data_IF_655699670590
#
_entry.id   IF_655699670590
#
_cell.length_a   1.000
_cell.length_b   1.000
_cell.length_c   1.000
_cell.angle_alpha   90.00
_cell.angle_beta   90.00
_cell.angle_gamma   90.00
#
_symmetry.space_group_name_H-M   'P 1'
#
loop_
_entity.id
_entity.type
_entity.pdbx_description
1 polymer ?
#
# COMPACT_ATOMS: atom_id res chain seq x y z
N UNK A 1 -7.39 -65.01 -7.19
CA UNK A 1 -6.61 -63.55 -6.64
C UNK A 1 -7.91 -62.79 -6.65
N UNK A 2 -7.51 -62.19 -5.74
CA UNK A 2 -8.92 -61.54 -4.83
C UNK A 2 -7.67 -60.46 -4.25
N UNK A 3 -7.88 -59.19 -4.48
CA UNK A 3 -7.08 -57.75 -4.12
C UNK A 3 -7.80 -57.39 -3.11
N UNK A 4 -7.45 -57.05 -1.81
CA UNK A 4 -6.95 -56.68 -0.61
C UNK A 4 -7.04 -55.30 -0.71
N UNK A 5 -8.25 -54.15 -1.04
CA UNK A 5 -7.64 -52.55 -0.89
C UNK A 5 -7.52 -52.35 0.84
N UNK A 6 -6.16 -51.85 1.13
CA UNK A 6 -5.86 -51.50 2.68
C UNK A 6 -6.06 -49.59 2.33
N UNK A 7 -7.09 -49.55 3.27
CA UNK A 7 -7.29 -47.44 3.18
C UNK A 7 -5.95 -47.40 4.25
N UNK A 8 -4.96 -46.53 3.84
CA UNK A 8 -4.24 -45.80 4.73
C UNK A 8 -4.85 -44.57 4.75
N UNK A 9 -5.14 -44.93 6.17
CA UNK A 9 -5.24 -44.16 7.21
C UNK A 9 -4.53 -41.99 7.15
N UNK A 10 -4.70 -41.54 6.55
CA UNK A 10 -3.59 -40.60 6.69
C UNK A 10 -4.17 -39.86 7.69
N UNK A 11 -2.94 -39.84 8.82
CA UNK A 11 -3.46 -39.28 10.13
C UNK A 11 -3.43 -37.42 9.85
N UNK A 12 -4.64 -36.93 9.84
CA UNK A 12 -4.49 -35.63 9.91
C UNK A 12 -3.77 -35.19 11.27
N UNK A 13 -2.79 -34.82 10.67
CA UNK A 13 -2.06 -33.75 12.51
C UNK A 13 -3.19 -32.51 12.10
N UNK A 14 -4.03 -32.71 13.29
CA UNK A 14 -4.91 -31.49 13.62
C UNK A 14 -3.78 -30.36 14.34
N UNK A 15 -3.05 -29.74 13.11
CA UNK A 15 -1.90 -28.87 14.03
C UNK A 15 -3.04 -27.34 14.06
N UNK A 16 -2.89 -27.27 15.34
CA UNK A 16 -3.49 -26.34 16.32
C UNK A 16 -2.91 -24.31 15.81
N UNK A 17 -3.30 -24.22 14.69
CA UNK A 17 -2.52 -22.80 14.26
C UNK A 17 -3.50 -22.34 12.62
N UNK A 18 -3.63 -21.37 12.95
CA UNK A 18 -4.68 -20.59 11.53
C UNK A 18 -4.79 -21.30 10.25
N UNK A 19 -3.66 -21.75 10.13
CA UNK A 19 -3.35 -22.22 8.74
C UNK A 19 -2.76 -21.01 8.04
N UNK A 20 -2.73 -20.03 8.59
CA UNK A 20 -1.93 -18.86 8.27
C UNK A 20 -0.48 -18.27 8.58
N UNK A 21 0.39 -17.41 7.60
CA UNK A 21 1.23 -16.77 7.78
C UNK A 21 1.37 -15.20 7.76
N UNK A 22 1.65 -14.63 7.81
CA UNK A 22 2.03 -12.89 7.59
C UNK A 22 3.47 -12.29 7.31
N UNK A 23 3.73 -11.45 6.86
CA UNK A 23 4.81 -10.69 6.79
C UNK A 23 4.26 -8.98 6.38
N UNK A 24 4.85 -8.34 7.42
CA UNK A 24 4.53 -6.85 7.57
C UNK A 24 5.63 -6.27 6.04
N UNK A 25 4.37 -5.73 5.73
CA UNK A 25 5.33 -5.12 3.92
C UNK A 25 6.57 -3.95 4.90
N UNK A 26 7.48 -3.49 4.54
CA UNK A 26 8.54 -1.89 5.12
C UNK A 26 7.92 -0.54 4.54
N UNK A 27 7.65 0.07 5.17
CA UNK A 27 6.66 1.03 4.98
C UNK A 27 8.57 2.23 3.99
N UNK A 28 7.52 2.80 3.32
CA UNK A 28 8.75 3.87 2.90
C UNK A 28 10.03 2.81 1.74
N UNK A 29 10.93 3.64 1.23
CA UNK A 29 12.36 2.74 0.92
C UNK A 29 13.08 1.83 1.21
N UNK A 30 12.72 0.77 0.70
CA UNK A 30 12.96 -0.63 0.89
C UNK A 30 13.91 -1.22 -0.31
N UNK A 31 13.80 -1.35 -1.62
CA UNK A 31 14.24 -2.03 -2.43
C UNK A 31 15.80 -1.15 -3.34
N UNK A 32 16.83 -2.25 -3.83
CA UNK A 32 17.72 -1.38 -3.66
C UNK A 32 17.74 -0.61 -5.31
N UNK A 33 16.59 -0.32 -5.90
CA UNK A 33 16.05 0.00 -7.40
C UNK A 33 15.57 1.44 -7.26
N UNK A 34 15.26 1.88 -6.28
CA UNK A 34 15.10 3.19 -5.56
C UNK A 34 16.01 4.53 -6.46
N UNK A 35 15.51 5.67 -6.78
CA UNK A 35 16.20 6.57 -7.53
C UNK A 35 15.38 7.53 -6.67
N UNK A 36 16.24 8.58 -7.07
CA UNK A 36 15.94 10.61 -6.81
C UNK A 36 15.70 11.13 -7.89
N UNK A 37 14.64 12.01 -7.92
CA UNK A 37 14.39 13.23 -8.76
C UNK A 37 13.86 14.56 -7.66
N UNK A 38 14.14 15.16 -8.62
CA UNK A 38 13.65 16.69 -7.68
C UNK A 38 12.34 17.43 -8.58
N UNK A 39 11.53 17.65 -7.55
CA UNK A 39 9.96 17.64 -7.93
C UNK A 39 9.05 16.00 -8.32
N UNK A 40 7.77 16.33 -7.71
CA UNK A 40 7.23 15.58 -7.78
C UNK A 40 7.15 14.92 -9.63
N UNK A 41 6.69 13.65 -9.37
CA UNK A 41 6.50 12.42 -10.37
C UNK A 41 5.13 12.24 -10.43
N UNK A 42 5.00 12.43 -11.66
CA UNK A 42 3.40 11.49 -11.82
C UNK A 42 3.93 10.15 -11.65
N UNK A 43 2.65 9.32 -11.87
CA UNK A 43 2.44 8.23 -10.74
C UNK A 43 2.80 7.32 -12.41
N UNK A 44 1.82 7.49 -13.12
CA UNK A 44 1.29 6.21 -14.20
C UNK A 44 3.06 5.84 -15.09
N UNK A 45 3.35 7.06 -15.47
CA UNK A 45 4.81 7.77 -16.57
C UNK A 45 6.11 7.23 -15.74
N UNK A 46 5.32 6.99 -14.46
CA UNK A 46 6.80 6.96 -13.74
C UNK A 46 7.05 5.13 -13.78
N UNK A 47 5.89 4.52 -13.02
CA UNK A 47 5.66 3.43 -13.17
C UNK A 47 5.35 2.17 -14.46
N UNK A 48 5.45 2.91 -15.32
CA UNK A 48 4.92 2.33 -16.48
C UNK A 48 4.17 1.07 -16.37
N UNK A 49 2.94 1.19 -15.59
CA UNK A 49 1.99 -0.10 -15.66
C UNK A 49 2.67 -1.43 -14.67
N UNK A 50 4.18 -1.02 -14.52
CA UNK A 50 4.74 -1.96 -13.38
C UNK A 50 4.27 -2.78 -12.34
N UNK A 51 4.07 -1.49 -11.74
CA UNK A 51 2.66 -1.50 -10.41
C UNK A 51 1.80 -0.48 -10.36
N UNK A 52 0.83 -0.99 -9.24
CA UNK A 52 -0.46 -0.23 -8.63
C UNK A 52 0.30 0.90 -7.54
N UNK A 53 1.24 0.60 -7.23
CA UNK A 53 2.40 1.49 -6.20
C UNK A 53 3.47 2.12 -6.45
N UNK A 54 3.29 3.42 -5.86
CA UNK A 54 4.15 4.46 -6.09
C UNK A 54 4.72 4.85 -4.80
N UNK A 55 5.80 4.56 -4.14
CA UNK A 55 6.63 5.81 -2.95
C UNK A 55 7.23 6.68 -3.26
N UNK A 56 6.93 7.85 -2.63
CA UNK A 56 7.28 8.98 -2.39
C UNK A 56 8.15 9.15 -1.44
N UNK A 57 9.13 9.69 -0.86
CA UNK A 57 10.10 9.51 0.15
C UNK A 57 10.45 10.96 -0.37
N UNK A 58 10.79 11.51 1.47
CA UNK A 58 11.35 13.01 1.73
C UNK A 58 11.94 12.94 3.09
N UNK A 59 13.26 13.27 3.36
CA UNK A 59 13.58 13.50 4.43
C UNK A 59 14.40 15.39 4.73
N UNK A 60 13.55 15.84 5.92
CA UNK A 60 13.96 16.94 6.08
C UNK A 60 14.00 17.07 7.76
N UNK A 61 14.87 18.51 7.57
CA UNK A 61 15.28 18.60 9.10
C UNK A 61 14.24 19.96 9.82
N UNK A 62 13.77 19.52 10.69
CA UNK A 62 13.55 20.72 12.08
C UNK A 62 14.36 21.12 12.92
N UNK A 63 14.65 22.20 12.79
CA UNK A 63 15.53 23.06 13.51
C UNK A 63 15.30 24.16 15.09
N UNK A 64 13.79 23.31 15.24
CA UNK A 64 13.51 23.85 16.45
C UNK A 64 12.29 22.76 16.59
N UNK A 65 11.36 23.63 18.06
CA UNK A 65 10.28 22.79 18.24
C UNK A 65 9.24 22.89 17.24
N UNK A 66 8.67 21.85 16.91
CA UNK A 66 7.66 21.67 15.24
C UNK A 66 6.39 22.98 16.29
N UNK A 67 5.63 23.70 15.07
CA UNK A 67 4.77 24.60 16.01
C UNK A 67 3.77 23.44 16.13
N UNK A 68 2.42 24.30 17.13
CA UNK A 68 2.11 23.01 18.28
C UNK A 68 1.08 22.72 17.69
N UNK A 69 0.57 22.76 16.07
CA UNK A 69 0.21 22.10 15.52
C UNK A 69 0.65 22.17 13.97
N UNK A 70 1.08 21.13 13.61
CA UNK A 70 1.70 20.97 11.72
C UNK A 70 0.58 20.41 11.36
N UNK A 71 0.79 20.31 9.71
CA UNK A 71 -0.48 20.00 8.69
C UNK A 71 0.37 19.87 7.80
N UNK A 72 0.53 18.71 7.39
CA UNK A 72 0.76 18.25 6.05
C UNK A 72 -0.52 17.76 5.03
N UNK A 73 -0.54 18.85 4.33
CA UNK A 73 -1.23 19.42 3.30
C UNK A 73 -0.86 18.73 1.36
N UNK A 74 -1.41 17.16 1.02
CA UNK A 74 -1.37 16.69 -0.06
C UNK A 74 -2.67 16.99 -1.14
N UNK A 75 -2.06 17.10 -2.06
CA UNK A 75 -2.99 17.21 -3.65
C UNK A 75 -2.52 16.17 -4.46
N UNK A 76 -3.38 14.93 -5.01
CA UNK A 76 -2.79 14.38 -6.01
C UNK A 76 -4.12 13.64 -6.62
N UNK A 77 -3.82 13.34 -7.97
CA UNK A 77 -4.81 13.25 -9.06
C UNK A 77 -5.40 12.06 -9.19
N UNK A 78 -5.34 11.40 -7.86
CA UNK A 78 -5.84 9.89 -7.74
C UNK A 78 -4.95 8.81 -7.50
N UNK A 79 -5.18 7.22 -6.85
CA UNK A 79 -6.98 6.85 -6.43
C UNK A 79 -6.62 7.24 -5.48
N UNK A 80 -5.87 6.73 -4.32
CA UNK A 80 -5.67 7.04 -2.72
C UNK A 80 -4.39 7.13 -2.53
N UNK A 81 -3.88 7.41 -1.51
CA UNK A 81 -2.93 7.82 -0.87
C UNK A 81 -2.83 7.98 0.53
N UNK A 82 -1.58 7.03 0.93
CA UNK A 82 -1.62 7.02 2.58
C UNK A 82 -0.15 7.24 2.92
N UNK A 83 -0.33 8.39 3.66
CA UNK A 83 1.24 9.21 4.62
C UNK A 83 1.39 9.01 5.84
N UNK A 84 2.89 8.51 6.07
CA UNK A 84 3.65 8.06 6.72
C UNK A 84 4.62 9.21 7.33
N UNK A 85 4.65 9.51 8.95
CA UNK A 85 5.75 10.29 9.43
C UNK A 85 6.52 9.30 10.18
N UNK A 86 8.05 9.18 10.11
CA UNK A 86 9.40 8.17 10.72
C UNK A 86 8.36 7.18 10.84
N UNK A 87 8.25 6.21 9.53
CA UNK A 87 7.10 4.54 9.80
C UNK A 87 5.93 4.50 10.15
N UNK A 88 5.43 5.76 10.57
CA UNK A 88 3.23 5.76 11.18
C UNK A 88 3.08 6.33 10.59
N UNK A 89 2.03 5.43 10.30
CA UNK A 89 0.80 5.85 9.25
C UNK A 89 0.18 7.24 10.20
N UNK A 90 0.09 8.06 9.59
CA UNK A 90 -0.78 9.81 9.80
C UNK A 90 -2.23 9.53 9.47
N UNK A 91 -2.47 9.51 8.30
CA UNK A 91 -3.72 9.71 7.75
C UNK A 91 -3.50 8.87 6.12
N UNK A 92 -5.08 9.40 5.51
CA UNK A 92 -4.94 8.85 4.59
C UNK A 92 -5.78 9.12 3.54
N UNK A 93 -6.27 9.27 2.34
CA UNK A 93 -7.18 9.81 1.52
C UNK A 93 -7.53 8.69 0.16
N UNK A 94 -8.97 9.27 -0.31
CA UNK A 94 -9.07 7.91 -0.96
C UNK A 94 -10.59 8.82 -2.37
N UNK A 95 -9.56 8.90 -3.48
CA UNK A 95 -10.88 9.38 -4.53
C UNK A 95 -12.27 8.45 -4.86
N UNK A 96 -13.31 8.90 -5.27
CA UNK A 96 -14.58 8.37 -5.68
C UNK A 96 -14.73 8.66 -7.16
N UNK A 97 -15.40 7.49 -7.35
CA UNK A 97 -16.18 7.47 -8.86
C UNK A 97 -16.24 9.11 -9.71
N UNK A 98 -16.66 9.75 -8.78
CA UNK A 98 -17.23 11.10 -9.49
C UNK A 98 -16.02 12.32 -8.92
N UNK A 99 -15.34 11.80 -8.10
CA UNK A 99 -13.95 12.50 -7.46
C UNK A 99 -12.49 11.62 -7.64
N UNK A 100 -11.77 12.09 -8.68
CA UNK A 100 -10.74 11.19 -8.27
C UNK A 100 -9.67 11.89 -7.49
N UNK A 101 -9.81 12.91 -8.17
CA UNK A 101 -8.33 14.45 -7.25
C UNK A 101 -8.44 14.09 -6.00
N UNK A 102 -7.28 13.67 -5.14
CA UNK A 102 -7.45 13.66 -3.57
C UNK A 102 -7.26 14.99 -3.01
N UNK A 103 -7.63 15.33 -2.18
CA UNK A 103 -6.86 16.58 -1.21
C UNK A 103 -7.27 16.86 0.16
N UNK A 104 -5.75 16.32 0.83
CA UNK A 104 -6.02 16.00 2.14
C UNK A 104 -5.42 17.06 2.93
N UNK A 105 -5.61 17.43 4.24
CA UNK A 105 -4.80 18.17 5.31
C UNK A 105 -4.65 17.32 6.50
N UNK A 106 -3.71 16.51 6.90
CA UNK A 106 -3.24 15.61 8.18
C UNK A 106 -2.34 16.32 9.15
N UNK A 107 -3.21 16.59 10.07
CA UNK A 107 -2.49 16.57 11.27
C UNK A 107 -1.39 15.75 11.49
N UNK A 108 0.01 16.13 11.99
CA UNK A 108 1.09 14.99 12.18
C UNK A 108 1.82 15.97 13.14
N UNK A 109 2.82 15.20 13.65
CA UNK A 109 4.12 15.67 14.67
C UNK A 109 4.94 14.89 14.31
N UNK A 110 5.79 16.12 14.35
CA UNK A 110 7.20 16.29 13.91
C UNK A 110 8.19 16.73 15.23
N UNK A 111 9.25 15.74 15.29
CA UNK A 111 10.30 15.91 16.51
C UNK A 111 11.23 17.04 15.81
N UNK A 112 12.21 17.78 16.73
CA UNK A 112 13.24 18.02 16.33
C UNK A 112 14.55 17.09 15.69
N UNK A 113 15.22 18.06 14.76
CA UNK A 113 16.24 16.75 13.59
C UNK A 113 15.34 16.41 12.39
N UNK A 114 15.59 15.15 12.22
CA UNK A 114 15.44 14.74 10.87
C UNK A 114 14.25 14.01 11.15
N UNK A 115 13.03 14.17 10.04
CA UNK A 115 11.97 13.54 10.23
C UNK A 115 12.22 12.71 8.79
N UNK A 116 11.43 11.71 8.37
CA UNK A 116 11.02 11.31 7.07
C UNK A 116 9.57 11.22 6.89
N UNK A 117 9.18 11.31 5.56
CA UNK A 117 7.77 11.82 4.97
C UNK A 117 7.96 10.84 4.29
N UNK A 118 6.69 9.97 4.01
CA UNK A 118 7.11 8.68 3.37
C UNK A 118 5.37 8.57 2.74
N UNK A 119 4.91 9.17 1.53
CA UNK A 119 3.64 8.68 1.50
C UNK A 119 3.57 7.77 0.03
N UNK A 120 2.73 6.88 0.16
CA UNK A 120 2.38 5.72 -0.58
C UNK A 120 1.18 6.30 -1.34
N UNK A 121 1.08 6.21 -3.01
CA UNK A 121 0.29 6.55 -3.90
C UNK A 121 -0.32 4.94 -4.64
N UNK A 122 -1.67 5.28 -4.50
CA UNK A 122 -2.03 3.88 -5.52
C UNK A 122 -3.17 4.39 -6.23
N UNK A 123 -2.52 3.66 -7.29
CA UNK A 123 -3.88 3.26 -8.49
C UNK A 123 -4.79 2.46 -8.40
N UNK A 124 -5.90 2.54 -8.58
CA UNK A 124 -7.23 1.52 -8.71
C UNK A 124 -7.30 1.22 -10.70
N UNK A 125 -6.70 0.59 -10.84
CA UNK A 125 -6.79 0.55 -12.33
C UNK A 125 -7.19 1.77 -13.63
N UNK A 126 -6.90 1.95 -14.65
CA UNK A 126 -6.59 3.13 -15.29
C UNK A 126 -7.83 3.44 -16.03
N UNK A 127 -8.06 4.40 -16.47
CA UNK A 127 -9.40 4.39 -17.28
C UNK A 127 -9.39 3.99 -18.80
N UNK A 128 -10.55 2.87 -18.77
CA UNK A 128 -9.86 2.34 -20.59
C UNK A 128 -11.29 3.08 -21.17
N UNK A 129 -11.68 3.38 -21.31
CA UNK A 129 -13.08 4.10 -21.89
C UNK A 129 -13.16 5.64 -21.72
N UNK A 130 -13.80 6.14 -22.74
CA UNK A 130 -13.68 7.63 -22.82
C UNK A 130 -12.51 8.52 -23.81
N UNK A 131 -13.32 9.91 -24.53
CA UNK A 131 -11.58 10.23 -25.11
C UNK A 131 -10.65 10.82 -24.26
N UNK A 132 -9.94 10.78 -24.86
CA UNK A 132 -8.40 11.06 -24.06
C UNK A 132 -8.18 10.25 -22.68
N UNK A 133 -8.75 8.94 -22.44
CA UNK A 133 -8.46 8.38 -21.13
C UNK A 133 -6.61 8.20 -20.68
N UNK A 134 -6.15 7.80 -22.14
CA UNK A 134 -4.19 8.22 -22.04
C UNK A 134 -3.78 9.38 -21.51
N UNK A 135 -4.39 10.68 -20.96
CA UNK A 135 -4.02 11.67 -20.97
C UNK A 135 -4.61 12.34 -19.33
N UNK A 136 -4.75 11.51 -18.62
CA UNK A 136 -5.90 11.54 -17.62
C UNK A 136 -4.16 10.65 -16.36
N UNK A 137 -3.58 11.65 -15.69
CA UNK A 137 -2.51 11.20 -14.89
C UNK A 137 -2.82 10.47 -13.51
N UNK A 138 -1.85 10.02 -12.68
CA UNK A 138 -2.10 9.46 -11.60
C UNK A 138 -0.93 10.19 -10.55
N UNK A 139 -1.58 9.82 -9.32
CA UNK A 139 -0.77 9.90 -7.93
C UNK A 139 -0.59 10.99 -7.61
N UNK A 140 0.78 11.76 -6.60
CA UNK A 140 0.73 12.85 -6.20
C UNK A 140 1.60 13.86 -6.98
N UNK A 141 0.88 14.61 -7.38
CA UNK A 141 1.41 15.75 -8.33
C UNK A 141 1.32 17.24 -7.73
N UNK A 142 1.19 17.05 -6.39
CA UNK A 142 1.12 18.12 -5.73
C UNK A 142 -0.03 19.19 -5.72
N UNK A 143 0.12 20.48 -4.99
CA UNK A 143 1.10 20.78 -3.84
C UNK A 143 1.24 19.66 -2.56
N UNK A 144 2.68 19.20 -2.07
CA UNK A 144 2.79 18.69 -0.66
C UNK A 144 3.20 20.10 0.12
N UNK A 145 2.22 20.33 0.95
CA UNK A 145 3.09 21.52 2.16
C UNK A 145 2.72 21.29 3.67
N UNK A 146 3.93 21.36 4.27
CA UNK A 146 4.05 21.48 5.73
C UNK A 146 3.32 22.85 6.25
N UNK A 147 2.10 22.73 6.58
CA UNK A 147 1.47 23.74 7.16
C UNK A 147 1.82 24.21 8.57
N UNK A 148 1.41 25.37 9.11
CA UNK A 148 1.63 25.61 10.59
C UNK A 148 3.12 25.13 11.61
N UNK A 149 3.94 25.43 10.48
CA UNK A 149 5.59 26.01 11.21
C UNK A 149 5.66 26.64 12.55
N UNK A 150 7.11 27.21 12.78
CA UNK A 150 7.24 27.96 13.58
C UNK A 150 6.68 29.32 13.15
N UNK A 151 5.45 30.68 13.91
CA UNK A 151 5.01 31.63 13.17
C UNK A 151 4.01 31.65 12.28
N UNK A 152 3.72 30.00 12.07
CA UNK A 152 2.14 30.19 11.25
C UNK A 152 2.80 29.42 10.17
N UNK A 153 4.23 29.76 9.56
CA UNK A 153 4.97 29.23 8.65
C UNK A 153 4.18 27.71 7.58
N UNK A 154 4.64 28.37 6.07
CA UNK A 154 4.00 27.36 5.43
C UNK A 154 5.19 27.04 4.18
N UNK A 155 5.70 25.55 4.37
CA UNK A 155 7.15 25.58 3.30
C UNK A 155 6.61 24.18 2.46
N UNK A 156 6.41 24.28 0.87
CA UNK A 156 6.43 23.66 -0.21
C UNK A 156 7.65 23.02 -0.57
N UNK A 157 6.83 21.53 0.04
CA UNK A 157 7.56 20.07 -0.63
C UNK A 157 8.03 19.98 -1.86
N UNK A 158 6.93 20.23 -2.70
CA UNK A 158 6.48 19.35 -4.18
C UNK A 158 8.27 20.20 -4.99
N UNK A 159 9.00 20.67 -4.70
CA UNK A 159 9.95 21.18 -5.62
C UNK A 159 11.55 20.47 -4.81
N UNK A 160 11.44 19.61 -3.81
CA UNK A 160 12.35 18.93 -3.82
C UNK A 160 12.93 17.79 -3.70
N UNK A 161 13.87 17.42 -3.33
CA UNK A 161 14.34 15.81 -3.81
C UNK A 161 13.80 14.72 -3.20
N UNK A 162 12.78 13.93 -4.00
CA UNK A 162 12.13 13.03 -3.78
C UNK A 162 12.81 11.66 -4.04
N UNK A 163 12.87 10.87 -3.07
CA UNK A 163 12.84 9.59 -3.28
C UNK A 163 12.34 8.76 -3.84
N UNK A 164 12.20 7.64 -4.65
CA UNK A 164 10.98 7.34 -5.01
C UNK A 164 11.42 5.61 -4.96
N UNK A 165 9.97 4.81 -4.88
CA UNK A 165 10.27 3.34 -5.10
C UNK A 165 9.08 3.04 -6.12
N UNK A 166 9.26 2.50 -7.13
CA UNK A 166 7.70 1.47 -8.04
C UNK A 166 7.95 0.28 -7.29
N UNK A 167 6.80 0.16 -7.07
CA UNK A 167 6.14 -1.26 -6.15
C UNK A 167 6.71 -1.58 -4.73
N UNK A 168 5.83 -2.25 -4.05
CA UNK A 168 6.31 -2.83 -2.36
C UNK A 168 7.38 -4.10 -2.91
N UNK A 169 8.22 -4.00 -1.84
CA UNK A 169 9.32 -4.90 -1.86
C UNK A 169 9.10 -6.66 -1.35
N UNK A 170 7.59 -7.06 -1.20
CA UNK A 170 6.90 -8.27 -1.72
C UNK A 170 6.24 -8.84 -3.03
N UNK A 171 6.19 -7.15 -3.68
CA UNK A 171 5.11 -7.41 -4.78
C UNK A 171 6.35 -8.40 -5.95
N UNK A 172 7.24 -8.50 -6.07
CA UNK A 172 7.87 -8.34 -7.26
C UNK A 172 8.22 -10.74 -6.46
N UNK A 173 8.07 -11.26 -5.30
CA UNK A 173 8.40 -12.62 -4.34
C UNK A 173 6.52 -12.67 -4.96
N UNK A 174 6.64 -13.40 -6.60
CA UNK A 174 5.84 -14.16 -6.70
C UNK A 174 5.02 -15.52 -6.02
N UNK A 175 4.08 -15.78 -6.32
CA UNK A 175 3.17 -16.89 -5.36
C UNK A 175 3.90 -18.50 -4.72
N UNK A 176 4.63 -18.81 -5.22
CA UNK A 176 5.69 -19.83 -5.67
C UNK A 176 6.94 -19.60 -4.83
N UNK A 177 7.66 -18.43 -4.76
CA UNK A 177 8.89 -18.21 -4.37
C UNK A 177 8.74 -18.19 -2.32
N UNK A 178 9.93 -18.79 -2.24
CA UNK A 178 10.01 -19.63 -0.88
C UNK A 178 10.21 -18.30 0.66
N UNK A 179 9.08 -17.80 0.65
CA UNK A 179 9.41 -16.74 1.99
C UNK A 179 8.89 -17.76 3.06
N UNK A 180 9.00 -18.82 2.60
CA UNK A 180 8.57 -19.99 4.07
C UNK A 180 9.87 -19.71 5.05
N UNK A 181 10.75 -19.30 5.14
CA UNK A 181 11.89 -18.53 6.41
C UNK A 181 11.10 -17.00 6.54
N UNK A 182 10.62 -16.39 6.09
CA UNK A 182 10.29 -14.93 6.42
C UNK A 182 9.02 -14.79 7.40
N UNK A 183 8.33 -15.24 6.59
CA UNK A 183 6.77 -15.03 7.07
C UNK A 183 7.02 -15.69 8.49
N UNK A 184 5.86 -15.03 9.75
CA UNK A 184 5.53 -15.59 10.81
C UNK A 184 4.52 -16.25 10.56
N UNK A 185 4.49 -17.55 11.23
CA UNK A 185 3.43 -18.95 11.27
C UNK A 185 2.88 -18.75 12.68
N UNK A 186 2.79 -17.61 13.58
CA UNK A 186 2.12 -17.64 14.71
C UNK A 186 0.32 -17.89 14.71
N UNK A 187 0.40 -18.20 16.25
CA UNK A 187 -1.11 -18.28 16.35
C UNK A 187 -2.23 -17.11 16.11
N UNK A 188 -1.25 -15.95 16.60
CA UNK A 188 -1.87 -14.48 16.40
C UNK A 188 -2.09 -13.74 15.16
N UNK A 189 -2.86 -13.71 14.38
CA UNK A 189 -2.84 -12.44 13.16
C UNK A 189 -2.64 -11.68 13.45
N UNK A 190 -1.95 -10.35 12.92
CA UNK A 190 -1.89 -8.87 13.36
C UNK A 190 -3.58 -8.63 12.65
N UNK A 191 -4.63 -7.59 13.22
CA UNK A 191 -5.81 -7.87 12.70
C UNK A 191 -5.29 -5.46 13.07
N UNK A 192 -6.22 -5.15 11.15
CA UNK A 192 -6.14 -3.43 11.31
C UNK A 192 -4.63 -3.02 11.17
N UNK A 193 -3.41 -3.90 11.22
CA UNK A 193 -2.41 -3.30 10.69
C UNK A 193 -2.27 -3.33 8.85
N UNK A 194 -1.81 -2.27 8.85
CA UNK A 194 -1.57 -1.81 7.18
C UNK A 194 -0.66 -2.36 6.70
N UNK A 195 -0.20 -2.62 5.79
CA UNK A 195 0.58 -3.36 4.63
C UNK A 195 1.51 -4.46 5.25
N UNK A 196 0.59 -5.44 5.27
CA UNK A 196 0.84 -6.78 6.12
C UNK A 196 -0.12 -7.64 4.72
N UNK A 197 1.03 -8.92 4.70
CA UNK A 197 0.64 -9.36 3.53
C UNK A 197 0.20 -10.84 4.36
N UNK A 198 -0.46 -10.87 3.97
CA UNK A 198 -1.07 -12.93 4.31
C UNK A 198 -1.17 -13.60 3.27
N UNK A 199 -0.63 -15.17 3.70
CA UNK A 199 -0.48 -16.20 2.82
C UNK A 199 -1.50 -17.05 4.12
N UNK A 200 -2.40 -18.09 3.44
CA UNK A 200 -2.59 -19.43 3.95
C UNK A 200 -2.17 -20.60 3.02
N UNK A 201 -1.70 -21.57 4.28
CA UNK A 201 -1.45 -22.89 3.67
C UNK A 201 -2.55 -23.72 3.23
N UNK A 202 -4.05 -23.34 2.77
CA UNK A 202 -4.83 -23.57 2.15
C UNK A 202 -4.87 -23.84 0.64
N UNK A 203 -4.53 -25.59 0.38
CA UNK A 203 -4.62 -25.84 -0.91
C UNK A 203 -5.22 -24.65 -1.96
N UNK A 204 -4.44 -23.98 -2.64
CA UNK A 204 -4.97 -22.73 -3.81
C UNK A 204 -5.41 -21.53 -3.12
N UNK A 205 -4.55 -20.73 -2.62
CA UNK A 205 -4.61 -19.08 -2.53
C UNK A 205 -2.86 -18.29 -3.02
N UNK A 206 -3.20 -17.43 -3.31
CA UNK A 206 -1.85 -16.29 -3.67
C UNK A 206 -1.83 -15.72 -2.40
N UNK A 207 -0.45 -14.96 -2.10
CA UNK A 207 -1.02 -14.01 -0.94
C UNK A 207 -1.85 -12.61 -1.03
N UNK A 208 -2.91 -12.36 -0.27
CA UNK A 208 -3.36 -11.20 -0.33
C UNK A 208 -2.85 -10.13 0.64
N UNK A 209 -2.72 -8.93 0.06
CA UNK A 209 -2.55 -7.79 0.81
C UNK A 209 -3.45 -6.89 1.58
N UNK A 210 -3.64 -6.93 2.48
CA UNK A 210 -4.55 -5.85 2.90
C UNK A 210 -4.21 -4.13 3.39
N UNK A 211 -4.52 -3.44 2.00
CA UNK A 211 -4.32 -2.41 2.73
C UNK A 211 -5.86 -1.65 3.18
N UNK A 212 -5.73 -0.91 4.05
CA UNK A 212 -7.25 -0.29 4.20
C UNK A 212 -7.72 0.36 2.93
N UNK A 213 -8.31 0.19 2.71
CA UNK A 213 -9.10 0.52 1.63
C UNK A 213 -10.37 -0.57 1.63
N UNK A 214 -12.08 -0.01 2.71
CA UNK A 214 -13.10 -0.90 2.13
C UNK A 214 -13.24 -1.98 0.66
N UNK A 215 -13.92 -2.86 0.57
CA UNK A 215 -13.77 -3.81 -0.62
C UNK A 215 -13.45 -4.22 -1.19
N UNK A 216 -13.13 -5.77 -0.92
CA UNK A 216 -13.24 -6.73 -1.42
C UNK A 216 -14.10 -7.93 -1.25
N UNK A 217 -14.78 -8.74 -2.26
CA UNK A 217 -16.01 -10.03 -2.36
C UNK A 217 -14.99 -10.99 -3.22
N UNK A 218 -15.28 -12.28 -3.29
CA UNK A 218 -15.01 -13.49 -4.37
C UNK A 218 -15.10 -13.63 -5.59
N UNK A 219 -13.85 -14.16 -6.98
CA UNK A 219 -14.44 -15.64 -7.36
C UNK A 219 -12.36 -15.66 -7.72
N UNK A 220 -11.75 -16.43 -7.60
CA UNK A 220 -11.15 -17.91 -8.30
C UNK A 220 -10.29 -17.24 -9.78
N UNK A 221 -8.47 -17.97 -9.13
CA UNK A 221 -7.74 -18.31 -10.32
C UNK A 221 -7.30 -18.33 -11.47
N UNK A 222 -7.13 -17.20 -11.77
CA UNK A 222 -6.01 -16.60 -12.72
C UNK A 222 -5.36 -15.77 -12.62
N UNK A 223 -4.16 -15.47 -13.05
CA UNK A 223 -3.21 -14.08 -13.18
C UNK A 223 -4.16 -13.02 -13.91
N UNK A 224 -5.11 -12.56 -13.20
CA UNK A 224 -5.71 -11.25 -13.62
C UNK A 224 -4.84 -9.44 -13.89
N UNK A 225 -4.55 -9.68 -15.17
CA UNK A 225 -4.80 -8.32 -15.31
C UNK A 225 -6.30 -7.69 -15.87
N UNK A 226 -6.42 -6.72 -15.32
CA UNK A 226 -7.62 -5.94 -14.89
C UNK A 226 -7.87 -5.60 -15.86
N UNK A 227 -8.82 -6.26 -16.94
CA UNK A 227 -9.78 -5.59 -17.72
C UNK A 227 -10.88 -5.95 -17.74
N UNK A 228 -11.87 -4.07 -17.67
CA UNK A 228 -13.48 -3.93 -17.47
C UNK A 228 -13.79 -3.98 -16.33
N UNK A 229 -13.83 -2.66 -15.18
CA UNK A 229 -15.03 -2.73 -14.24
C UNK A 229 -16.12 -3.44 -14.44
N UNK A 230 -16.57 -4.45 -14.48
CA UNK A 230 -18.09 -5.33 -14.07
C UNK A 230 -17.84 -6.68 -13.99
N UNK A 231 -17.79 -7.02 -12.73
CA UNK A 231 -17.59 -8.53 -11.95
C UNK A 231 -16.23 -9.08 -11.85
N UNK A 232 -16.53 -9.34 -10.68
CA UNK A 232 -15.43 -10.81 -10.06
C UNK A 232 -14.10 -9.90 -9.03
N UNK A 233 -14.38 -9.68 -7.89
CA UNK A 233 -13.50 -9.30 -6.93
C UNK A 233 -13.27 -10.47 -6.09
N UNK A 234 -12.34 -10.90 -6.13
CA UNK A 234 -11.85 -12.16 -4.63
C UNK A 234 -11.27 -11.82 -3.79
N UNK A 235 -10.63 -11.51 -2.28
CA UNK A 235 -10.46 -11.52 -1.50
C UNK A 235 -12.18 -11.59 0.14
N UNK A 236 -11.63 -12.48 0.74
CA UNK A 236 -12.72 -12.81 1.99
C UNK A 236 -12.16 -12.23 2.79
N UNK A 237 -12.76 -10.65 3.01
CA UNK A 237 -12.59 -10.35 4.70
C UNK A 237 -13.54 -9.46 5.22
N UNK A 238 -14.07 -10.38 6.45
CA UNK A 238 -14.98 -10.26 7.40
C UNK A 238 -13.97 -10.16 9.01
N UNK A 239 -14.41 -8.35 9.39
CA UNK A 239 -14.32 -8.55 11.22
C UNK A 239 -14.54 -6.95 10.73
N UNK A 240 -15.64 -6.82 11.79
CA UNK A 240 -16.41 -5.22 12.65
C UNK A 240 -15.64 -4.29 11.89
N UNK A 241 -16.13 -3.13 12.12
CA UNK A 241 -16.29 -1.52 12.48
C UNK A 241 -16.02 -1.03 13.58
N UNK A 242 -14.21 -0.58 13.83
CA UNK A 242 -14.00 0.39 15.40
C UNK A 242 -14.81 1.81 14.52
N UNK A 243 -15.64 1.73 15.21
CA UNK A 243 -16.24 3.31 16.02
C UNK A 243 -15.67 3.64 17.02
#
# INVERSE_FOLDING_TARGET
>A
MISSFTTESLKEEVGSGSGWSWISEPVGISKDDSFSKFGLLEQINTTADKSDYLWYSLSIGIEDDAGSQTFLHIESLGHALHAFINGKLVGSGTGNNNKVKVVVDIPIKLVTGKNIIDLLSLTMGLHNYRAFFDTWGGGITGPVILKGLKNGSTVDLSFQQWTYQVGLKYEDLGPSSGSSGQCNSQSDLPINQPLTWYKSNALFTQPCLHLISSQCREDNGYNIRRGNWSFFCDCMLAILLGV
#
